data_IF_809407828519
#
_entry.id   IF_809407828519
#
_cell.length_a   1.000
_cell.length_b   1.000
_cell.length_c   1.000
_cell.angle_alpha   90.00
_cell.angle_beta   90.00
_cell.angle_gamma   90.00
#
_symmetry.space_group_name_H-M   'P 1'
#
loop_
_entity.id
_entity.type
_entity.pdbx_description
1 polymer ?
#
# COMPACT_ATOMS: atom_id res chain seq x y z
N UNK A 1 14.65 36.57 -6.24
CA UNK A 1 13.92 35.67 -5.07
C UNK A 1 12.49 34.37 -5.34
N UNK A 2 12.42 35.02 -6.53
CA UNK A 2 10.74 34.31 -7.30
C UNK A 2 11.47 32.70 -7.84
N UNK A 3 12.58 32.45 -9.07
CA UNK A 3 13.02 31.52 -9.04
C UNK A 3 13.16 30.57 -8.63
N UNK A 4 13.70 30.37 -6.87
CA UNK A 4 13.59 29.61 -5.64
C UNK A 4 12.24 29.32 -5.27
N UNK A 5 11.15 30.22 -5.00
CA UNK A 5 9.71 29.66 -4.62
C UNK A 5 9.55 29.38 -5.96
N UNK A 6 9.32 28.88 -7.13
CA UNK A 6 9.25 28.20 -8.18
C UNK A 6 9.50 26.76 -8.19
N UNK A 7 11.18 26.49 -7.83
CA UNK A 7 11.86 25.67 -7.27
C UNK A 7 11.19 25.04 -6.30
N UNK A 8 11.12 25.31 -4.99
CA UNK A 8 10.99 24.91 -4.28
C UNK A 8 9.05 24.07 -4.51
N UNK A 9 8.14 24.93 -5.22
CA UNK A 9 6.88 24.31 -5.71
C UNK A 9 6.91 23.28 -6.43
N UNK A 10 7.86 23.17 -7.75
CA UNK A 10 7.89 22.33 -8.54
C UNK A 10 8.48 20.65 -7.56
N UNK A 11 9.09 21.27 -6.71
CA UNK A 11 10.09 19.48 -5.74
C UNK A 11 8.72 19.31 -4.82
N UNK A 12 8.04 19.97 -4.35
CA UNK A 12 6.85 19.69 -3.37
C UNK A 12 5.82 18.95 -4.12
N UNK A 13 5.96 19.76 -5.53
CA UNK A 13 5.02 19.08 -6.25
C UNK A 13 5.07 17.27 -6.82
N UNK A 14 6.04 17.22 -7.22
CA UNK A 14 6.92 16.17 -7.13
C UNK A 14 6.76 15.17 -6.12
N UNK A 15 7.21 15.47 -4.39
CA UNK A 15 6.93 14.45 -3.44
C UNK A 15 5.54 14.30 -3.26
N UNK A 16 4.66 15.07 -3.29
CA UNK A 16 3.16 14.79 -3.42
C UNK A 16 2.99 13.82 -4.44
N UNK A 17 3.18 13.74 -5.59
CA UNK A 17 2.99 13.41 -6.93
C UNK A 17 3.38 11.74 -6.79
N UNK A 18 4.86 11.47 -6.50
CA UNK A 18 5.39 10.28 -7.02
C UNK A 18 5.29 9.08 -5.99
N UNK A 19 4.69 9.48 -5.05
CA UNK A 19 3.40 8.06 -4.06
C UNK A 19 2.51 7.65 -4.48
N UNK A 20 1.69 8.45 -4.71
CA UNK A 20 0.45 8.24 -5.47
C UNK A 20 0.46 7.65 -6.67
N UNK A 21 1.51 8.36 -7.44
CA UNK A 21 1.29 7.19 -9.20
C UNK A 21 2.56 6.25 -8.93
N UNK A 22 3.37 5.91 -7.73
CA UNK A 22 3.90 4.46 -7.76
C UNK A 22 2.98 3.39 -7.50
N UNK A 23 1.73 4.03 -6.32
CA UNK A 23 0.82 3.04 -5.32
C UNK A 23 -0.11 2.52 -7.01
N UNK A 24 -0.89 3.60 -8.02
CA UNK A 24 -1.60 3.25 -8.87
C UNK A 24 -0.87 2.38 -9.78
N UNK A 25 0.58 2.89 -10.28
CA UNK A 25 1.18 1.89 -10.98
C UNK A 25 1.23 0.48 -10.55
N UNK A 26 1.44 0.56 -9.06
CA UNK A 26 1.59 -0.98 -8.77
C UNK A 26 0.48 -2.09 -8.78
N UNK A 27 -0.62 -1.30 -8.72
CA UNK A 27 -2.28 -1.92 -8.93
C UNK A 27 -2.28 -2.07 -10.32
N UNK A 28 -1.93 -1.86 -11.68
CA UNK A 28 -1.87 -2.69 -12.76
C UNK A 28 -1.42 -3.63 -12.90
N UNK A 29 -2.23 -4.49 -13.27
CA UNK A 29 -2.05 -6.05 -13.69
C UNK A 29 -1.53 -6.18 -15.34
N UNK A 30 -0.10 -6.66 -15.65
CA UNK A 30 0.03 -7.19 -16.50
C UNK A 30 -0.14 -8.79 -16.75
N UNK A 31 0.10 -8.49 -18.28
CA UNK A 31 0.00 -10.12 -18.62
C UNK A 31 1.31 -10.49 -19.01
N UNK A 32 1.93 -9.67 -19.84
CA UNK A 32 3.15 -10.17 -20.27
C UNK A 32 4.48 -10.19 -19.59
N UNK A 33 5.65 -10.56 -19.47
CA UNK A 33 6.95 -10.00 -18.77
C UNK A 33 7.46 -8.60 -19.12
N UNK A 34 7.49 -8.89 -20.48
CA UNK A 34 7.96 -7.31 -21.46
C UNK A 34 7.27 -5.89 -20.21
N UNK A 35 6.00 -5.84 -20.10
CA UNK A 35 5.15 -5.28 -19.72
C UNK A 35 5.37 -5.52 -18.27
N UNK A 36 5.51 -6.23 -17.56
CA UNK A 36 5.35 -6.05 -16.13
C UNK A 36 7.02 -5.29 -16.03
N UNK A 37 8.44 -5.93 -16.84
CA UNK A 37 9.52 -5.40 -16.43
C UNK A 37 9.59 -3.64 -16.93
N UNK A 38 8.94 -3.40 -18.18
CA UNK A 38 8.39 -1.73 -18.09
C UNK A 38 7.85 -1.15 -17.18
N UNK A 39 6.83 -1.72 -16.74
CA UNK A 39 6.03 -1.20 -15.81
C UNK A 39 6.55 -0.95 -14.22
N UNK A 40 8.20 -1.74 -13.94
CA UNK A 40 8.43 -1.72 -13.08
C UNK A 40 9.47 -0.85 -13.16
N UNK A 41 10.60 -0.34 -14.53
CA UNK A 41 11.17 0.44 -14.24
C UNK A 41 10.78 1.78 -14.28
N UNK A 42 9.56 2.38 -14.95
CA UNK A 42 8.85 3.56 -14.53
C UNK A 42 8.71 3.77 -13.17
N UNK A 43 7.85 2.70 -12.38
CA UNK A 43 7.78 2.76 -10.78
C UNK A 43 8.47 2.75 -10.31
N UNK A 44 9.64 2.21 -10.36
CA UNK A 44 10.98 2.00 -9.82
C UNK A 44 11.78 3.61 -9.93
N UNK A 45 11.58 4.37 -11.11
CA UNK A 45 12.09 5.63 -11.17
C UNK A 45 11.15 6.50 -10.43
N UNK A 46 10.02 6.91 -10.57
CA UNK A 46 8.85 7.85 -9.41
C UNK A 46 9.34 7.79 -8.27
N UNK A 47 9.56 6.18 -7.73
CA UNK A 47 10.36 6.05 -6.15
C UNK A 47 11.57 6.27 -5.77
N UNK A 48 12.77 6.46 -6.94
CA UNK A 48 13.67 6.79 -6.18
C UNK A 48 13.20 8.65 -6.15
N UNK A 49 12.99 8.94 -7.24
CA UNK A 49 12.84 10.33 -7.37
C UNK A 49 12.29 11.19 -6.24
N UNK A 50 10.97 10.24 -5.78
CA UNK A 50 10.15 10.55 -4.58
C UNK A 50 11.12 10.85 -3.43
N UNK A 51 11.53 9.31 -3.12
CA UNK A 51 12.31 8.82 -2.03
C UNK A 51 14.26 10.25 -1.78
N UNK A 52 14.32 10.49 -3.03
CA UNK A 52 15.34 11.42 -2.75
C UNK A 52 14.91 12.72 -2.12
N UNK A 53 14.15 13.98 -2.63
CA UNK A 53 13.27 14.34 -2.52
C UNK A 53 12.92 14.44 -1.21
N UNK A 54 11.86 13.18 -0.42
CA UNK A 54 11.42 12.95 0.71
C UNK A 54 12.71 12.75 1.62
N UNK A 55 14.08 12.69 1.38
CA UNK A 55 15.39 12.39 2.11
C UNK A 55 15.75 13.78 2.41
N UNK A 56 15.50 14.60 1.02
CA UNK A 56 16.11 16.20 0.96
C UNK A 56 15.71 16.80 2.00
N UNK A 57 14.23 16.39 2.24
CA UNK A 57 13.54 17.62 2.97
C UNK A 57 13.55 17.39 4.50
N UNK A 58 13.68 15.98 4.83
CA UNK A 58 14.27 15.48 6.14
C UNK A 58 15.47 16.09 6.49
N UNK A 59 16.83 15.81 5.80
CA UNK A 59 18.33 16.00 6.28
C UNK A 59 18.22 17.44 6.25
N UNK A 60 17.63 18.58 6.10
CA UNK A 60 17.95 19.68 5.82
C UNK A 60 17.89 20.34 7.44
N UNK A 61 18.73 20.55 7.77
CA UNK A 61 18.64 21.84 8.98
C UNK A 61 18.07 23.03 8.62
N UNK A 62 17.44 23.46 9.61
CA UNK A 62 16.53 25.04 10.01
C UNK A 62 15.27 24.88 9.01
N UNK A 63 15.10 23.67 8.25
CA UNK A 63 13.47 23.84 7.48
C UNK A 63 12.32 23.66 8.31
N UNK A 64 11.47 24.91 7.90
CA UNK A 64 9.79 24.33 8.74
C UNK A 64 9.43 23.18 9.12
N UNK A 65 8.84 23.00 9.85
CA UNK A 65 7.97 21.58 10.25
C UNK A 65 7.30 21.00 8.55
N UNK A 66 6.28 21.79 8.18
CA UNK A 66 5.25 21.75 7.38
C UNK A 66 5.93 20.41 6.19
N UNK A 67 7.07 21.30 5.51
CA UNK A 67 8.05 20.60 4.37
C UNK A 67 8.68 18.85 5.05
N UNK A 68 9.01 18.91 6.29
CA UNK A 68 9.09 17.97 6.87
C UNK A 68 8.26 16.70 6.80
N UNK A 69 6.92 16.96 7.07
CA UNK A 69 5.89 16.18 7.43
C UNK A 69 5.47 15.90 5.31
N UNK A 70 5.66 17.05 4.82
CA UNK A 70 5.49 16.05 2.92
C UNK A 70 6.77 15.49 2.61
N UNK A 71 7.81 15.30 3.23
CA UNK A 71 8.85 14.39 3.15
C UNK A 71 9.20 13.45 3.73
N UNK A 72 8.46 13.15 4.62
CA UNK A 72 8.04 11.65 5.30
C UNK A 72 7.13 11.18 4.85
N UNK A 73 5.65 12.12 4.32
CA UNK A 73 4.61 11.11 3.90
C UNK A 73 5.12 11.07 2.67
N UNK A 74 5.96 11.97 1.56
CA UNK A 74 6.84 11.02 0.44
C UNK A 74 6.95 9.70 0.72
N UNK A 75 8.25 9.80 1.72
CA UNK A 75 8.27 8.69 1.85
C UNK A 75 7.56 7.14 2.12
N UNK A 76 6.49 7.65 2.85
CA UNK A 76 5.98 6.41 3.85
C UNK A 76 5.22 5.76 2.11
N UNK A 77 4.75 6.86 1.24
CA UNK A 77 3.95 6.65 0.10
C UNK A 77 4.71 5.44 -0.83
N UNK A 78 5.75 6.13 -1.00
CA UNK A 78 7.10 5.27 -1.69
C UNK A 78 7.89 3.88 -1.33
N UNK A 79 7.64 3.86 0.07
CA UNK A 79 7.60 2.65 0.65
C UNK A 79 6.30 1.68 0.90
N UNK A 80 5.16 2.12 0.73
CA UNK A 80 3.77 1.80 0.28
C UNK A 80 3.65 1.13 -1.27
N UNK A 81 4.01 2.06 -1.86
CA UNK A 81 4.64 1.45 -3.42
C UNK A 81 5.31 0.49 -3.62
N UNK A 82 6.32 0.56 -2.97
CA UNK A 82 7.86 -0.75 -3.38
C UNK A 82 6.88 -1.65 -2.25
N UNK A 83 5.97 -1.61 -1.30
CA UNK A 83 5.37 -2.97 -0.44
C UNK A 83 4.84 -3.71 -1.43
N UNK A 84 3.75 -3.01 -2.11
CA UNK A 84 2.72 -3.04 -3.20
C UNK A 84 2.61 -4.02 -4.42
N UNK A 85 4.00 -3.60 -5.27
CA UNK A 85 4.51 -4.32 -6.01
C UNK A 85 5.11 -5.38 -5.92
N UNK A 86 6.39 -5.35 -4.67
CA UNK A 86 7.48 -6.44 -4.83
C UNK A 86 7.10 -7.56 -4.00
N UNK A 87 6.37 -7.31 -2.99
CA UNK A 87 5.99 -8.05 -1.54
C UNK A 87 4.22 -7.31 -1.40
N UNK A 88 3.65 -7.88 -2.55
CA UNK A 88 2.19 -8.07 -2.23
C UNK A 88 1.48 -9.01 -0.97
N UNK A 89 1.91 -9.89 -0.89
CA UNK A 89 1.71 -11.27 0.83
C UNK A 89 2.27 -11.23 1.40
N UNK A 90 2.11 -9.83 2.16
CA UNK A 90 3.07 -9.88 4.02
C UNK A 90 2.24 -10.90 4.19
N UNK A 91 2.49 -11.91 4.94
CA UNK A 91 1.73 -13.29 5.84
C UNK A 91 1.79 -12.95 7.44
N UNK A 92 2.33 -12.06 7.45
CA UNK A 92 2.74 -11.05 8.79
C UNK A 92 1.63 -10.31 9.16
N UNK A 93 0.67 -9.68 7.96
CA UNK A 93 -0.38 -8.61 8.32
C UNK A 93 -1.85 -10.08 8.60
N UNK A 94 -1.04 -10.86 7.54
CA UNK A 94 -2.57 -11.91 7.13
C UNK A 94 -2.62 -12.46 8.62
N UNK A 95 -1.22 -12.79 9.27
CA UNK A 95 -1.36 -13.56 10.78
C UNK A 95 -1.53 -12.72 11.64
N UNK A 96 -1.70 -11.28 11.88
CA UNK A 96 -2.15 -10.45 12.49
C UNK A 96 -3.61 -10.07 11.85
N UNK A 97 -4.27 -10.69 11.47
CA UNK A 97 -5.86 -10.94 10.93
C UNK A 97 -6.48 -9.51 10.56
N UNK A 98 -5.74 -8.64 9.97
CA UNK A 98 -5.94 -7.74 9.14
C UNK A 98 -5.76 -8.26 7.37
N UNK A 99 -6.88 -8.75 7.12
CA UNK A 99 -6.99 -9.48 5.56
C UNK A 99 -7.62 -7.92 4.95
N UNK A 100 -7.04 -7.76 3.70
CA UNK A 100 -7.21 -7.07 2.54
C UNK A 100 -8.96 -7.07 2.77
N UNK A 101 -9.80 -6.10 2.55
CA UNK A 101 -11.14 -5.98 2.55
C UNK A 101 -11.71 -6.52 1.07
N UNK A 102 -11.07 -6.96 0.34
CA UNK A 102 -11.37 -7.39 -0.97
C UNK A 102 -11.19 -8.90 -1.54
N UNK A 103 -11.62 -9.86 -1.13
CA UNK A 103 -12.15 -10.92 -1.39
C UNK A 103 -13.38 -11.21 -1.26
N UNK A 104 -14.46 -10.82 -1.85
CA UNK A 104 -15.40 -11.86 -1.53
C UNK A 104 -15.38 -12.45 -2.65
N UNK A 105 -15.46 -13.67 -2.61
CA UNK A 105 -16.91 -14.99 -2.74
C UNK A 105 -17.54 -16.06 -2.68
N UNK A 106 -16.14 -16.45 -1.65
CA UNK A 106 -16.58 -17.92 -0.66
C UNK A 106 -15.71 -17.76 0.47
N UNK A 107 -16.41 -17.49 1.71
CA UNK A 107 -16.16 -16.78 2.79
C UNK A 107 -14.72 -17.03 3.76
N UNK A 108 -14.51 -16.56 4.61
CA UNK A 108 -13.73 -16.93 5.92
C UNK A 108 -15.24 -16.57 7.06
N UNK A 109 -15.70 -18.27 7.85
CA UNK A 109 -15.99 -18.24 8.86
C UNK A 109 -15.19 -17.57 9.71
N UNK A 110 -15.23 -16.37 10.28
CA UNK A 110 -14.60 -15.82 11.52
C UNK A 110 -15.04 -16.23 12.53
N UNK A 111 -15.04 -17.34 13.02
CA UNK A 111 -14.93 -18.17 14.54
C UNK A 111 -14.06 -17.24 15.22
N UNK A 112 -14.11 -16.58 16.04
CA UNK A 112 -13.64 -16.06 17.03
C UNK A 112 -14.36 -17.52 18.39
N UNK A 113 -13.42 -18.23 18.04
CA UNK A 113 -13.55 -19.11 19.78
C UNK A 113 -13.10 -18.77 20.75
N UNK A 114 -13.40 -17.50 21.10
CA UNK A 114 -13.45 -17.49 22.50
C UNK A 114 -14.61 -17.94 23.45
N UNK A 115 -14.36 -18.95 24.36
CA UNK A 115 -15.20 -18.90 25.65
C UNK A 115 -15.80 -20.16 25.36
N UNK A 116 -16.20 -21.30 25.63
CA UNK A 116 -17.26 -21.88 26.98
C UNK A 116 -18.48 -22.24 26.41
N UNK A 117 -18.67 -23.84 26.64
CA UNK A 117 -20.13 -24.38 26.29
C UNK A 117 -21.14 -24.34 25.74
N UNK A 118 -21.59 -25.44 26.01
CA UNK A 118 -22.17 -26.97 24.83
C UNK A 118 -23.95 -25.97 24.89
N UNK A 119 -24.70 -25.66 23.81
CA UNK A 119 -26.02 -25.58 23.97
C UNK A 119 -26.77 -27.03 22.47
N UNK A 120 -27.55 -28.09 23.19
CA UNK A 120 -28.13 -29.41 21.74
C UNK A 120 -28.67 -28.20 21.04
N UNK A 121 -28.85 -28.56 19.49
CA UNK A 121 -30.18 -28.47 18.91
C UNK A 121 -30.33 -30.11 17.77
N UNK A 122 -30.77 -31.26 18.84
CA UNK A 122 -31.23 -32.34 18.04
C UNK A 122 -32.62 -31.69 17.14
N UNK A 123 -32.53 -32.48 16.52
CA UNK A 123 -33.69 -32.90 15.48
C UNK A 123 -34.25 -32.17 14.46
N UNK A 124 -34.20 -33.26 13.42
CA UNK A 124 -35.05 -33.28 11.96
C UNK A 124 -33.60 -33.34 10.94
N UNK A 125 -33.28 -34.08 9.78
CA UNK A 125 -33.73 -35.38 9.41
C UNK A 125 -33.26 -35.89 8.36
N UNK A 126 -32.88 -36.65 7.39
CA UNK A 126 -32.54 -36.99 6.20
C UNK A 126 -33.81 -37.21 5.14
N UNK A 127 -33.92 -35.72 4.82
CA UNK A 127 -34.86 -35.95 3.67
C UNK A 127 -33.86 -35.94 2.06
N UNK A 128 -34.03 -37.07 0.97
CA UNK A 128 -34.17 -37.01 -0.67
C UNK A 128 -32.80 -37.88 -0.87
N UNK A 129 -32.84 -38.34 -1.04
CA UNK A 129 -32.29 -39.60 -1.82
C UNK A 129 -33.09 -40.41 -2.21
N UNK A 130 -33.43 -40.29 -3.53
CA UNK A 130 -34.09 -40.65 -5.10
C UNK A 130 -34.19 -40.43 -6.11
#
# INVERSE_FOLDING_TARGET
MEGLVVIVMVLFTLAMICGPIGIVLARIKTKSLITTFIKRIFQGMFITMGMIVGVQWLLIPGLPIAPRIFGLTSLLTCYIAVRNEYFPNFKILERLGIKPRNKSAHGPVLKWKFGGRSDGKDGHGPEGQH
#
